data_IF_152801110307
#
_entry.id   IF_152801110307
#
_cell.length_a   1.000
_cell.length_b   1.000
_cell.length_c   1.000
_cell.angle_alpha   90.00
_cell.angle_beta   90.00
_cell.angle_gamma   90.00
#
_symmetry.space_group_name_H-M   'P 1'
#
loop_
_entity.id
_entity.type
_entity.pdbx_description
1 polymer ?
#
# COMPACT_ATOMS: atom_id res chain seq x y z
N UNK A 1 45.05 18.09 -30.47
CA UNK A 1 44.03 17.21 -29.70
C UNK A 1 44.12 16.65 -28.40
N UNK A 2 43.70 16.85 -27.15
CA UNK A 2 43.67 16.31 -26.27
C UNK A 2 42.10 17.07 -25.69
N UNK A 3 40.83 15.89 -25.62
CA UNK A 3 39.49 16.52 -25.11
C UNK A 3 38.99 15.49 -24.82
N UNK A 4 38.39 15.60 -23.28
CA UNK A 4 37.57 14.31 -22.80
C UNK A 4 37.81 12.48 -22.40
N UNK A 5 38.51 12.33 -21.39
CA UNK A 5 38.06 11.21 -20.37
C UNK A 5 37.38 12.06 -19.28
N UNK A 6 37.60 12.79 -18.93
CA UNK A 6 37.47 13.39 -16.90
C UNK A 6 35.86 13.07 -17.18
N UNK A 7 34.72 13.47 -17.96
CA UNK A 7 33.18 13.23 -17.46
C UNK A 7 32.32 11.92 -17.24
N UNK A 8 33.36 10.57 -17.88
CA UNK A 8 32.59 9.48 -17.53
C UNK A 8 32.23 9.00 -15.94
N UNK A 9 33.33 9.24 -14.96
CA UNK A 9 33.58 9.14 -13.70
C UNK A 9 32.08 9.41 -12.44
N UNK A 10 31.81 10.55 -13.20
CA UNK A 10 31.00 11.50 -12.27
C UNK A 10 29.31 10.54 -11.94
N UNK A 11 28.96 10.59 -13.65
CA UNK A 11 27.73 9.95 -14.10
C UNK A 11 27.30 8.97 -13.46
N UNK A 12 28.51 7.75 -13.83
CA UNK A 12 28.51 6.54 -12.77
C UNK A 12 27.73 6.33 -11.37
N UNK A 13 28.98 7.35 -10.32
CA UNK A 13 28.72 7.48 -9.42
C UNK A 13 27.59 7.63 -8.82
N UNK A 14 26.81 8.96 -9.35
CA UNK A 14 25.38 9.10 -9.32
C UNK A 14 24.44 8.18 -9.58
N UNK A 15 24.39 7.39 -10.58
CA UNK A 15 23.25 6.61 -10.69
C UNK A 15 23.47 5.37 -9.79
N UNK A 16 24.25 5.33 -9.10
CA UNK A 16 24.54 4.10 -8.47
C UNK A 16 23.97 4.61 -6.57
N UNK A 17 24.54 5.64 -6.79
CA UNK A 17 23.93 6.34 -5.40
C UNK A 17 22.13 6.54 -5.41
N UNK A 18 21.86 7.06 -6.63
CA UNK A 18 20.26 6.84 -6.65
C UNK A 18 19.74 6.02 -7.26
N UNK A 19 20.24 4.54 -7.27
CA UNK A 19 19.91 3.72 -7.28
C UNK A 19 19.54 2.54 -5.94
N UNK A 20 20.84 3.11 -5.25
CA UNK A 20 20.61 2.82 -3.80
C UNK A 20 19.34 3.48 -3.11
N UNK A 21 19.40 4.74 -2.51
CA UNK A 21 18.10 5.32 -2.13
C UNK A 21 17.18 5.01 -2.43
N UNK A 22 17.04 4.55 -3.63
CA UNK A 22 15.65 4.02 -4.93
C UNK A 22 14.95 2.45 -4.27
N UNK A 23 16.13 1.79 -3.74
CA UNK A 23 16.24 0.39 -2.93
C UNK A 23 15.42 0.52 -1.18
N UNK A 24 16.69 1.75 -0.96
CA UNK A 24 16.02 1.97 0.81
C UNK A 24 14.76 2.39 0.63
N UNK A 25 14.56 3.27 -0.21
CA UNK A 25 12.85 3.56 -0.26
C UNK A 25 11.50 2.44 -0.60
N UNK A 26 11.93 1.66 -1.35
CA UNK A 26 11.22 0.58 -1.56
C UNK A 26 10.88 -0.67 -0.11
N UNK A 27 12.25 -0.66 0.63
CA UNK A 27 12.41 -1.67 1.40
C UNK A 27 11.70 -0.77 2.84
N UNK A 28 11.25 0.75 2.98
CA UNK A 28 10.83 1.54 4.00
C UNK A 28 9.13 1.51 3.76
N UNK A 29 8.68 1.50 2.59
CA UNK A 29 7.34 1.29 1.91
C UNK A 29 6.30 -0.01 1.87
N UNK A 30 7.44 -1.03 1.36
CA UNK A 30 7.13 -2.64 1.60
C UNK A 30 7.14 -3.06 3.36
N UNK A 31 7.91 -2.46 4.09
CA UNK A 31 7.77 -2.73 5.73
C UNK A 31 6.41 -1.45 5.94
N UNK A 32 6.28 -0.63 5.39
CA UNK A 32 4.81 0.38 5.57
C UNK A 32 3.27 -0.28 5.28
N UNK A 33 3.52 -0.71 3.98
CA UNK A 33 2.40 -1.83 3.01
C UNK A 33 2.07 -2.76 4.19
N UNK A 34 3.12 -3.70 4.16
CA UNK A 34 2.70 -4.64 5.52
C UNK A 34 2.09 -4.82 6.30
N UNK A 35 2.72 -3.49 7.44
CA UNK A 35 2.24 -3.18 8.29
C UNK A 35 0.44 -2.81 8.67
N UNK A 36 0.08 -1.96 7.11
CA UNK A 36 -0.74 -1.56 7.06
C UNK A 36 -2.00 -2.59 6.98
N UNK A 37 -0.86 -3.54 5.99
CA UNK A 37 -1.89 -4.84 5.28
C UNK A 37 -2.76 -5.37 6.30
N UNK A 38 -1.29 -5.89 7.73
CA UNK A 38 -1.70 -6.46 8.52
C UNK A 38 -2.88 -5.88 9.83
N UNK A 39 -3.18 -4.47 9.78
CA UNK A 39 -3.55 -3.96 10.48
C UNK A 39 -5.17 -4.27 9.92
N UNK A 40 -5.28 -4.34 8.89
CA UNK A 40 -6.55 -4.20 8.34
C UNK A 40 -6.97 -5.58 8.24
N UNK A 41 -6.09 -6.72 7.92
CA UNK A 41 -7.12 -8.04 8.54
C UNK A 41 -7.21 -8.08 10.25
N UNK A 42 -6.74 -7.74 10.73
CA UNK A 42 -6.76 -7.50 12.04
C UNK A 42 -8.20 -6.36 12.82
N UNK A 43 -8.67 -5.42 11.91
CA UNK A 43 -9.63 -4.17 11.98
C UNK A 43 -10.69 -5.45 11.13
N UNK A 44 -10.35 -6.48 9.95
CA UNK A 44 -11.36 -6.85 9.42
C UNK A 44 -12.21 -7.63 10.47
N UNK A 45 -11.41 -8.80 10.75
CA UNK A 45 -11.77 -9.91 11.53
C UNK A 45 -12.44 -9.63 12.83
N UNK A 46 -12.38 -7.95 13.67
CA UNK A 46 -13.50 -7.08 14.84
C UNK A 46 -14.43 -6.67 13.70
N UNK A 47 -14.04 -6.26 12.95
CA UNK A 47 -15.80 -5.70 11.93
C UNK A 47 -16.30 -7.26 11.96
N UNK A 48 -15.76 -7.84 11.24
CA UNK A 48 -16.90 -9.25 11.44
C UNK A 48 -17.42 -9.47 12.10
N UNK A 49 -16.91 -9.61 13.32
CA UNK A 49 -17.95 -9.94 14.80
C UNK A 49 -18.76 -9.35 15.19
N UNK A 50 -18.18 -7.80 14.84
CA UNK A 50 -19.46 -6.58 15.01
C UNK A 50 -20.58 -6.57 13.84
N UNK A 51 -20.54 -7.14 12.69
CA UNK A 51 -21.45 -7.23 11.76
C UNK A 51 -22.41 -8.38 12.02
N UNK A 52 -21.57 -9.33 12.35
CA UNK A 52 -22.43 -10.62 12.80
C UNK A 52 -23.67 -10.61 13.57
N UNK A 53 -23.40 -9.77 14.95
CA UNK A 53 -23.65 -9.12 16.00
C UNK A 53 -24.75 -8.79 15.76
N UNK A 54 -24.69 -7.74 14.72
CA UNK A 54 -25.81 -6.68 14.26
C UNK A 54 -26.94 -7.60 13.17
N UNK A 55 -26.19 -8.54 12.56
CA UNK A 55 -27.49 -9.79 11.58
C UNK A 55 -28.05 -9.99 12.98
N UNK A 56 -27.39 -11.06 13.82
CA UNK A 56 -28.19 -11.35 14.89
C UNK A 56 -29.12 -10.64 15.37
N UNK A 57 -28.78 -9.36 15.58
CA UNK A 57 -30.08 -8.34 17.14
C UNK A 57 -30.94 -8.19 15.64
N UNK A 58 -31.02 -8.48 14.57
CA UNK A 58 -32.31 -8.29 13.60
C UNK A 58 -32.62 -9.35 13.34
N UNK A 59 -32.18 -10.80 13.19
CA UNK A 59 -33.45 -12.26 12.71
C UNK A 59 -33.34 -12.99 14.05
N UNK A 60 -33.22 -12.35 15.46
CA UNK A 60 -33.99 -12.83 16.61
C UNK A 60 -34.97 -13.32 16.71
N UNK A 61 -35.47 -14.53 17.52
CA UNK A 61 -37.19 -15.04 17.39
C UNK A 61 -37.58 -13.99 18.65
N UNK A 62 -39.22 -13.35 18.27
CA UNK A 62 -39.40 -12.52 18.99
C UNK A 62 -39.55 -10.97 18.39
N UNK A 63 -38.21 -10.65 17.30
CA UNK A 63 -38.29 -9.45 17.23
C UNK A 63 -39.68 -8.68 16.50
N UNK A 64 -40.18 -7.46 17.06
CA UNK A 64 -41.17 -6.84 16.12
C UNK A 64 -41.47 -5.64 16.09
N UNK A 65 -40.29 -4.92 17.14
CA UNK A 65 -40.13 -3.74 17.01
C UNK A 65 -38.47 -3.54 16.95
N UNK A 66 -37.99 -3.93 15.61
CA UNK A 66 -36.65 -3.75 15.12
C UNK A 66 -36.43 -2.08 14.91
N UNK A 67 -35.41 -1.52 15.12
CA UNK A 67 -34.92 0.17 14.53
C UNK A 67 -34.37 -0.19 13.28
N UNK A 68 -34.87 -0.17 12.12
CA UNK A 68 -34.34 -0.27 10.74
C UNK A 68 -33.42 1.14 10.63
N UNK A 69 -33.62 1.89 11.25
CA UNK A 69 -32.88 3.07 11.06
C UNK A 69 -31.49 3.03 11.68
N UNK A 70 -31.64 2.18 13.02
CA UNK A 70 -30.59 1.86 13.45
C UNK A 70 -29.33 0.77 12.35
N UNK A 71 -30.01 0.00 12.10
CA UNK A 71 -29.14 -1.29 11.67
C UNK A 71 -28.35 -0.27 10.05
N UNK A 72 -29.22 0.38 9.86
CA UNK A 72 -28.84 1.26 8.48
C UNK A 72 -27.21 2.25 8.52
N UNK A 73 -27.65 2.89 10.18
CA UNK A 73 -26.70 3.96 10.44
C UNK A 73 -25.51 2.82 10.83
N UNK A 74 -25.39 1.63 11.37
CA UNK A 74 -24.53 0.47 11.58
C UNK A 74 -23.71 0.19 10.70
N UNK A 75 -24.69 -0.04 9.90
CA UNK A 75 -24.27 -0.60 8.65
C UNK A 75 -23.49 0.30 7.65
N UNK A 76 -23.74 1.34 7.39
CA UNK A 76 -23.20 2.27 6.93
C UNK A 76 -21.60 2.81 7.70
N UNK A 77 -21.94 2.76 8.61
CA UNK A 77 -20.06 2.70 9.24
C UNK A 77 -19.45 2.19 9.28
N UNK A 78 -19.75 0.67 9.34
CA UNK A 78 -18.86 -0.72 8.83
C UNK A 78 -18.48 -0.30 7.46
N UNK A 79 -19.27 -0.42 6.65
CA UNK A 79 -19.01 -0.08 4.98
C UNK A 79 -18.33 1.13 4.92
N UNK A 80 -17.93 2.51 5.55
CA UNK A 80 -17.18 3.55 5.81
C UNK A 80 -15.78 2.75 6.32
N UNK A 81 -15.47 2.31 7.40
CA UNK A 81 -14.49 2.30 7.58
C UNK A 81 -14.23 1.06 7.15
N UNK A 82 -14.37 0.27 5.94
CA UNK A 82 -13.59 -0.76 5.61
C UNK A 82 -13.32 -0.36 4.27
N UNK A 83 -14.08 0.75 3.45
CA UNK A 83 -13.55 1.90 2.55
C UNK A 83 -12.32 2.87 2.81
N UNK A 84 -12.74 3.28 3.94
CA UNK A 84 -11.23 3.86 4.40
C UNK A 84 -9.89 2.90 4.52
N UNK A 85 -10.16 2.00 4.89
CA UNK A 85 -8.53 1.07 4.97
C UNK A 85 -8.50 0.66 3.71
N UNK A 86 -8.97 0.19 3.07
CA UNK A 86 -9.07 -0.34 1.84
C UNK A 86 -8.64 0.82 0.62
N UNK A 87 -9.08 1.91 0.73
CA UNK A 87 -8.47 3.25 -0.26
C UNK A 87 -7.18 3.31 0.30
N UNK A 88 -7.18 3.66 1.78
CA UNK A 88 -5.42 3.80 2.01
C UNK A 88 -4.58 2.79 1.75
N UNK A 89 -4.72 1.07 1.83
CA UNK A 89 -3.88 0.14 1.29
C UNK A 89 -3.47 0.35 -0.07
N UNK A 90 -4.69 0.74 -0.83
CA UNK A 90 -4.53 0.70 -2.17
C UNK A 90 -3.61 1.98 -2.67
N UNK A 91 -4.07 2.85 -2.29
CA UNK A 91 -3.05 4.33 -2.30
C UNK A 91 -1.52 3.98 -2.46
N UNK A 92 -1.17 3.08 -1.12
CA UNK A 92 0.26 3.03 -0.84
C UNK A 92 0.46 1.78 -2.36
N UNK A 93 -0.37 0.74 -2.46
CA UNK A 93 -0.07 0.04 -3.49
C UNK A 93 0.85 0.68 -4.47
N UNK A 94 -0.37 1.77 -5.23
CA UNK A 94 -0.09 2.43 -6.08
C UNK A 94 0.86 3.42 -6.56
N UNK A 95 1.75 3.54 -5.23
CA UNK A 95 2.76 4.42 -4.94
C UNK A 95 3.72 3.45 -5.19
N UNK A 96 3.65 2.19 -4.52
CA UNK A 96 4.92 1.25 -4.33
C UNK A 96 4.92 0.79 -5.73
N UNK A 97 3.96 0.35 -6.80
CA UNK A 97 4.00 -0.16 -8.28
C UNK A 97 4.90 1.20 -8.65
N UNK A 98 4.84 2.37 -8.83
CA UNK A 98 5.19 3.40 -9.20
C UNK A 98 7.03 3.00 -9.29
N UNK A 99 7.27 3.33 -8.16
CA UNK A 99 8.52 3.20 -7.13
C UNK A 99 9.41 1.58 -7.67
N UNK A 100 8.79 0.82 -7.68
CA UNK A 100 9.37 -0.50 -8.66
C UNK A 100 9.79 -0.25 -9.78
N UNK A 101 8.81 0.55 -10.44
CA UNK A 101 9.08 0.63 -11.99
C UNK A 101 10.06 1.38 -12.07
N UNK A 102 10.25 2.57 -11.35
CA UNK A 102 11.31 3.33 -11.31
C UNK A 102 12.69 3.07 -10.84
N UNK A 103 12.89 1.82 -10.30
CA UNK A 103 13.71 1.09 -9.83
C UNK A 103 14.05 0.20 -10.80
N UNK A 104 13.33 -0.67 -11.65
CA UNK A 104 14.11 -1.57 -12.56
C UNK A 104 13.95 -0.86 -14.09
N UNK A 105 13.70 0.56 -13.89
CA UNK A 105 14.32 1.37 -15.37
C UNK A 105 15.83 1.89 -14.75
N UNK A 106 16.15 2.01 -13.58
CA UNK A 106 17.79 2.02 -13.27
C UNK A 106 18.97 1.50 -13.25
N UNK A 107 17.78 0.12 -12.81
CA UNK A 107 17.99 -0.71 -12.49
C UNK A 107 18.86 -1.57 -14.06
N UNK A 108 17.88 -1.23 -15.54
CA UNK A 108 18.44 -1.86 -16.64
C UNK A 108 18.72 -0.50 -17.22
N UNK A 109 19.40 0.56 -16.90
CA UNK A 109 20.10 1.26 -17.23
C UNK A 109 21.34 1.25 -17.05
N UNK A 110 21.83 0.86 -15.48
CA UNK A 110 23.71 0.11 -15.12
C UNK A 110 23.68 -1.03 -15.82
N UNK A 111 22.92 -1.95 -15.82
CA UNK A 111 23.89 -2.90 -16.58
C UNK A 111 24.17 -2.51 -18.06
N UNK A 112 23.40 -2.11 -18.22
CA UNK A 112 23.47 -1.62 -19.82
C UNK A 112 24.70 -1.14 -19.65
N UNK A 113 25.67 0.22 -18.72
CA UNK A 113 26.35 0.55 -18.84
C UNK A 113 27.50 -0.02 -18.74
N UNK A 114 27.71 -0.87 -17.62
CA UNK A 114 28.38 -2.16 -16.93
C UNK A 114 28.87 -3.01 -18.10
N UNK A 115 28.19 -3.26 -19.34
CA UNK A 115 28.61 -4.31 -20.24
C UNK A 115 28.94 -4.11 -21.58
N UNK A 116 29.25 -2.69 -21.29
CA UNK A 116 30.34 -2.27 -22.74
C UNK A 116 31.68 -1.76 -22.55
#
# INVERSE_FOLDING_TARGET
MMKNEQNNANGNGNEFFDFHEKVNTILEEQDEILNIHMAAIKEDAKLLQQESELIQSIQGVGIVDYDVDTYVGNLESFIRKKLKIYNLLNKKLQVFKTHLKEEEEISSKMKNTFYY
#
